data_IF_508970576555
#
_entry.id   IF_508970576555
#
_cell.length_a   1.000
_cell.length_b   1.000
_cell.length_c   1.000
_cell.angle_alpha   90.00
_cell.angle_beta   90.00
_cell.angle_gamma   90.00
#
_symmetry.space_group_name_H-M   'P 1'
#
loop_
_entity.id
_entity.type
_entity.pdbx_description
1 polymer ?
#
# COMPACT_ATOMS: atom_id res chain seq x y z
N UNK A 1 3.86 28.29 5.57
CA UNK A 1 3.59 26.62 5.87
C UNK A 1 4.85 26.05 6.54
N UNK A 2 4.29 25.40 7.71
CA UNK A 2 5.70 25.21 8.76
C UNK A 2 5.89 23.28 8.03
N UNK A 3 6.70 23.29 6.81
CA UNK A 3 7.33 22.42 6.16
C UNK A 3 7.81 21.54 7.28
N UNK A 4 7.27 20.49 7.84
CA UNK A 4 7.52 19.29 8.47
C UNK A 4 9.10 18.61 8.06
N UNK A 5 10.09 18.43 8.60
CA UNK A 5 11.51 17.88 8.65
C UNK A 5 11.47 16.99 7.91
N UNK A 6 11.80 16.25 6.85
CA UNK A 6 11.16 15.69 6.36
C UNK A 6 12.11 14.24 7.04
N UNK A 7 13.30 14.11 7.83
CA UNK A 7 13.52 12.99 8.67
C UNK A 7 12.56 12.24 9.22
N UNK A 8 11.27 13.26 9.32
CA UNK A 8 9.95 12.92 10.96
C UNK A 8 9.16 12.14 9.50
N UNK A 9 9.14 12.29 8.20
CA UNK A 9 8.41 11.29 7.48
C UNK A 9 9.48 10.58 7.01
N UNK A 10 10.19 10.16 6.34
CA UNK A 10 11.06 9.15 6.79
C UNK A 10 11.16 8.39 7.79
N UNK A 11 11.40 8.89 8.85
CA UNK A 11 11.25 8.01 9.97
C UNK A 11 9.59 7.16 10.17
N UNK A 12 8.99 7.97 9.87
CA UNK A 12 6.91 7.48 10.20
C UNK A 12 6.85 6.55 9.01
N UNK A 13 7.30 6.73 8.15
CA UNK A 13 6.53 5.79 6.99
C UNK A 13 7.78 4.81 7.23
N UNK A 14 9.10 4.76 7.79
CA UNK A 14 9.56 3.36 8.25
C UNK A 14 9.30 2.58 9.18
N UNK A 15 8.71 3.74 10.54
CA UNK A 15 8.52 2.15 11.36
C UNK A 15 7.09 2.00 11.15
N UNK A 16 6.16 2.87 10.49
CA UNK A 16 4.36 2.38 9.76
C UNK A 16 5.32 0.62 9.23
N UNK A 17 5.85 0.55 8.05
CA UNK A 17 6.45 -0.47 7.52
C UNK A 17 6.85 -1.59 8.41
N UNK A 18 8.26 -0.87 9.32
CA UNK A 18 8.42 -1.75 9.89
C UNK A 18 7.61 -2.72 10.77
N UNK A 19 6.67 -1.79 11.39
CA UNK A 19 5.79 -2.54 12.50
C UNK A 19 4.73 -3.47 11.39
N UNK A 20 4.07 -2.91 10.81
CA UNK A 20 3.19 -4.07 9.63
C UNK A 20 4.15 -5.02 9.36
N UNK A 21 5.22 -5.31 8.78
CA UNK A 21 6.39 -6.36 9.13
C UNK A 21 6.17 -7.42 10.08
N UNK A 22 6.79 -6.69 11.35
CA UNK A 22 6.85 -7.46 12.20
C UNK A 22 5.25 -8.09 12.68
N UNK A 23 4.39 -7.39 12.76
CA UNK A 23 3.59 -7.89 13.16
C UNK A 23 2.83 -9.00 12.48
N UNK A 24 2.85 -8.85 10.77
CA UNK A 24 2.71 -10.26 9.63
C UNK A 24 3.36 -11.01 10.19
N UNK A 25 5.03 -11.03 10.35
CA UNK A 25 5.39 -11.82 10.44
C UNK A 25 5.77 -12.97 11.88
N UNK A 26 5.97 -11.93 12.78
CA UNK A 26 6.25 -12.97 14.17
C UNK A 26 4.77 -12.99 14.66
N UNK A 27 3.97 -12.06 14.83
CA UNK A 27 2.75 -12.02 15.91
C UNK A 27 1.53 -12.93 14.89
N UNK A 28 1.32 -12.80 13.68
CA UNK A 28 0.04 -13.23 13.28
C UNK A 28 0.21 -14.41 12.62
N UNK A 29 1.72 -14.80 11.49
CA UNK A 29 1.95 -15.78 11.62
C UNK A 29 1.96 -17.49 12.37
N UNK A 30 2.50 -16.64 13.64
CA UNK A 30 3.04 -17.51 14.64
C UNK A 30 2.19 -17.88 15.84
N UNK A 31 0.99 -17.63 15.54
CA UNK A 31 0.38 -17.32 17.03
C UNK A 31 -0.90 -17.44 16.47
N UNK A 32 -1.81 -16.76 16.16
CA UNK A 32 -3.71 -16.78 16.17
C UNK A 32 -3.59 -17.54 14.56
N UNK A 33 -3.30 -17.67 13.47
CA UNK A 33 -3.67 -17.92 12.77
C UNK A 33 -2.42 -19.37 12.24
N UNK A 34 -1.69 -20.20 12.75
CA UNK A 34 -0.75 -20.73 12.43
C UNK A 34 -1.61 -21.82 12.97
N UNK A 35 -2.07 -22.06 13.75
CA UNK A 35 -3.06 -23.22 14.23
C UNK A 35 -4.38 -23.75 14.12
N UNK A 36 -4.70 -22.51 13.03
CA UNK A 36 -6.08 -22.96 12.38
C UNK A 36 -6.50 -23.04 10.90
N UNK A 37 -5.55 -22.18 10.34
CA UNK A 37 -6.13 -21.17 9.48
C UNK A 37 -5.25 -20.93 8.50
N UNK A 38 -4.29 -21.73 7.92
CA UNK A 38 -3.29 -21.74 6.76
C UNK A 38 -2.57 -20.81 6.45
N UNK A 39 -1.33 -20.08 5.98
CA UNK A 39 -0.99 -19.00 5.16
C UNK A 39 -1.89 -18.55 4.11
N UNK A 40 -2.32 -19.12 3.67
CA UNK A 40 -3.43 -18.89 2.25
C UNK A 40 -4.98 -18.24 2.26
N UNK A 41 -5.07 -18.90 3.83
CA UNK A 41 -7.05 -18.36 4.03
C UNK A 41 -7.16 -17.38 4.08
N UNK A 42 -8.18 -17.17 3.54
CA UNK A 42 -8.88 -15.49 2.99
C UNK A 42 -9.22 -14.77 4.71
N UNK A 43 -9.31 -15.28 5.53
CA UNK A 43 -9.46 -13.96 6.74
C UNK A 43 -7.85 -13.93 6.91
N UNK A 44 -6.75 -14.65 6.97
CA UNK A 44 -5.08 -14.42 7.19
C UNK A 44 -5.01 -13.02 6.34
N UNK A 45 -5.52 -13.23 4.89
CA UNK A 45 -5.15 -12.45 3.74
C UNK A 45 -5.72 -10.94 4.01
N UNK A 46 -7.15 -11.21 4.12
CA UNK A 46 -7.88 -10.01 4.20
C UNK A 46 -7.45 -9.18 5.72
N UNK A 47 -7.20 -9.74 6.43
CA UNK A 47 -6.54 -9.36 8.16
C UNK A 47 -5.65 -8.58 7.68
N UNK A 48 -4.66 -9.34 7.06
CA UNK A 48 -2.91 -8.88 7.03
C UNK A 48 -3.40 -7.40 6.00
N UNK A 49 -4.19 -7.24 4.87
CA UNK A 49 -4.83 -5.99 3.98
C UNK A 49 -5.29 -5.19 4.86
N UNK A 50 -5.86 -5.71 5.56
CA UNK A 50 -6.82 -4.67 6.30
C UNK A 50 -5.85 -3.75 7.77
N UNK A 51 -4.88 -4.61 7.91
CA UNK A 51 -3.83 -4.09 9.41
C UNK A 51 -3.22 -3.23 8.46
N UNK A 52 -2.58 -3.10 6.86
CA UNK A 52 -1.62 -2.43 6.35
C UNK A 52 -2.61 -1.16 5.80
N UNK A 53 -3.86 -1.01 5.74
CA UNK A 53 -4.76 -0.12 5.87
C UNK A 53 -4.60 0.59 7.19
N UNK A 54 -4.70 0.03 8.00
CA UNK A 54 -4.82 0.74 9.65
C UNK A 54 -3.06 1.66 9.95
N UNK A 55 -2.27 0.77 9.17
CA UNK A 55 -0.65 1.44 9.21
C UNK A 55 -0.66 2.11 8.67
N UNK A 56 -0.99 1.92 7.18
CA UNK A 56 -0.55 3.12 6.11
C UNK A 56 -1.35 3.73 5.87
N UNK A 57 -2.86 4.19 6.47
CA UNK A 57 -3.02 4.85 5.83
C UNK A 57 -3.94 5.83 6.78
N UNK A 58 -4.46 5.19 7.98
CA UNK A 58 -5.17 5.76 9.30
C UNK A 58 -4.10 6.39 10.30
N UNK A 59 -2.79 5.67 10.32
CA UNK A 59 -1.80 6.56 11.11
C UNK A 59 -1.40 7.51 10.55
N UNK A 60 -1.02 7.75 9.00
CA UNK A 60 -0.43 8.86 8.20
C UNK A 60 -1.45 10.00 7.95
N UNK A 61 -2.87 9.73 8.51
CA UNK A 61 -3.74 10.48 8.26
C UNK A 61 -3.46 11.08 9.35
N UNK A 62 -3.98 10.82 10.26
CA UNK A 62 -3.74 11.09 11.93
C UNK A 62 -2.52 12.00 11.99
N UNK A 63 -1.49 11.96 11.57
CA UNK A 63 -0.81 12.41 11.56
C UNK A 63 -0.20 14.02 10.98
N UNK A 64 -1.13 13.57 10.24
CA UNK A 64 -0.74 14.55 9.04
C UNK A 64 -2.11 15.39 9.78
N UNK A 65 -3.42 15.39 10.30
CA UNK A 65 -3.91 16.02 10.90
C UNK A 65 -3.69 16.76 11.94
N UNK A 66 -3.12 16.00 12.97
CA UNK A 66 -2.24 16.36 14.19
C UNK A 66 -1.30 17.86 13.89
N UNK A 67 -0.52 17.61 12.55
CA UNK A 67 0.54 19.10 12.21
C UNK A 67 -0.50 19.67 11.37
N UNK A 68 -1.54 19.82 10.60
CA UNK A 68 -2.07 20.94 10.60
C UNK A 68 -1.89 20.87 8.75
N UNK A 69 -1.80 19.76 8.45
CA UNK A 69 -1.61 19.57 7.06
C UNK A 69 -2.49 19.08 5.93
N UNK A 70 -2.72 20.24 5.04
CA UNK A 70 -3.77 19.55 4.09
C UNK A 70 -3.58 18.58 3.32
N UNK A 71 -4.37 17.34 3.41
CA UNK A 71 -4.15 16.21 2.92
C UNK A 71 -4.32 16.16 1.35
N UNK A 72 -5.21 17.14 0.48
CA UNK A 72 -5.24 17.27 -0.88
C UNK A 72 -3.74 17.47 -1.41
N UNK A 73 -3.22 18.47 -0.39
CA UNK A 73 -1.96 18.58 -1.22
C UNK A 73 -0.50 17.42 -1.47
N UNK A 74 -0.91 16.52 -0.71
CA UNK A 74 0.02 15.74 -0.31
C UNK A 74 -0.35 14.39 -1.19
N UNK A 75 -1.66 14.09 -1.67
CA UNK A 75 -2.00 13.47 -2.77
C UNK A 75 -1.82 14.57 -4.19
N UNK A 76 -1.39 15.48 -4.70
CA UNK A 76 -1.15 16.13 -5.90
C UNK A 76 -2.57 16.55 -6.30
N UNK A 77 -3.64 16.19 -5.27
CA UNK A 77 -4.94 16.57 -6.15
C UNK A 77 -5.51 17.71 -6.46
N UNK A 78 -4.70 18.78 -6.21
CA UNK A 78 -4.82 20.17 -6.97
C UNK A 78 -4.83 19.82 -8.28
N UNK A 79 -3.83 19.13 -8.70
CA UNK A 79 -4.20 19.03 -10.81
C UNK A 79 -4.80 17.89 -10.71
N UNK A 80 -6.57 17.31 -10.07
CA UNK A 80 -6.93 16.17 -10.28
C UNK A 80 -7.28 15.73 -11.85
N UNK A 81 -7.40 16.37 -12.57
CA UNK A 81 -7.23 15.48 -13.94
C UNK A 81 -5.90 15.67 -14.55
N UNK A 82 -4.82 16.26 -14.52
CA UNK A 82 -3.55 15.73 -14.90
C UNK A 82 -3.00 14.32 -14.19
N UNK A 83 -3.32 14.65 -13.41
CA UNK A 83 -2.82 13.10 -12.00
C UNK A 83 -3.84 12.19 -12.58
N UNK A 84 -5.15 12.55 -13.01
CA UNK A 84 -6.01 10.89 -13.43
C UNK A 84 -5.68 10.62 -14.87
N UNK A 85 -5.02 11.28 -15.44
CA UNK A 85 -4.98 11.13 -16.99
C UNK A 85 -3.74 10.52 -17.03
N UNK A 86 -2.60 10.51 -16.17
CA UNK A 86 -1.39 10.30 -15.93
C UNK A 86 -1.22 9.25 -15.24
N UNK A 87 -2.38 8.46 -14.43
CA UNK A 87 -2.31 7.78 -13.51
C UNK A 87 -3.16 6.29 -14.25
N UNK A 88 -3.92 7.22 -15.07
CA UNK A 88 -4.69 5.90 -16.06
C UNK A 88 -4.04 5.44 -17.40
N UNK A 89 -3.47 6.52 -17.69
CA UNK A 89 -1.92 6.37 -19.13
C UNK A 89 -0.60 5.32 -18.39
N UNK A 90 -0.63 5.47 -16.94
CA UNK A 90 0.38 4.59 -16.41
C UNK A 90 0.22 3.10 -16.04
N UNK A 91 -1.37 2.93 -15.88
CA UNK A 91 -2.20 1.84 -15.44
C UNK A 91 -2.27 0.85 -16.39
N UNK A 92 -2.85 1.10 -17.59
CA UNK A 92 -2.45 0.94 -19.19
C UNK A 92 -1.09 -0.15 -19.44
N UNK A 93 0.07 0.20 -19.56
CA UNK A 93 1.12 -1.13 -19.65
C UNK A 93 1.10 -1.97 -18.60
N UNK A 94 0.94 -1.31 -17.59
CA UNK A 94 0.87 -2.51 -16.45
C UNK A 94 -0.26 -3.53 -16.19
N UNK A 95 -1.27 -3.22 -16.66
CA UNK A 95 -2.32 -4.42 -17.05
C UNK A 95 -2.24 -5.01 -18.08
N UNK A 96 -1.37 -4.67 -19.61
CA UNK A 96 -0.81 -5.59 -19.64
C UNK A 96 -0.22 -6.34 -19.47
N UNK A 97 1.07 -6.21 -18.89
CA UNK A 97 2.20 -6.26 -18.24
C UNK A 97 1.71 -7.66 -17.60
N UNK A 98 0.41 -7.53 -16.50
CA UNK A 98 -0.16 -8.28 -15.49
C UNK A 98 -1.02 -9.89 -16.61
N UNK A 99 -1.51 -8.99 -17.38
CA UNK A 99 -1.84 -10.46 -18.23
C UNK A 99 -0.84 -11.17 -18.84
N UNK A 100 -0.28 -11.00 -19.40
CA UNK A 100 0.58 -11.57 -19.84
C UNK A 100 1.85 -12.20 -18.70
N UNK A 101 1.86 -11.74 -17.78
CA UNK A 101 2.93 -12.62 -16.85
C UNK A 101 2.22 -13.28 -15.67
N UNK A 102 0.49 -13.02 -15.84
CA UNK A 102 -0.10 -13.85 -14.52
C UNK A 102 -0.34 -15.25 -14.83
N UNK A 103 -0.21 -15.49 -16.37
CA UNK A 103 -0.36 -17.22 -16.67
C UNK A 103 1.07 -17.88 -16.63
N UNK A 104 1.95 -17.15 -16.10
CA UNK A 104 3.79 -18.19 -15.94
C UNK A 104 3.45 -19.08 -14.85
N UNK A 105 4.04 -19.93 -15.01
CA UNK A 105 3.91 -21.45 -14.15
C UNK A 105 4.27 -20.43 -12.39
N UNK A 106 5.93 -19.91 -12.68
CA UNK A 106 6.22 -18.72 -11.91
C UNK A 106 5.26 -18.20 -10.54
N UNK A 107 4.60 -17.62 -11.25
CA UNK A 107 3.73 -16.37 -10.74
C UNK A 107 2.48 -17.27 -10.19
N UNK A 108 1.57 -18.48 -10.71
CA UNK A 108 0.51 -19.50 -9.96
C UNK A 108 1.01 -20.24 -9.29
N UNK A 109 2.39 -20.01 -8.72
CA UNK A 109 3.19 -20.60 -7.13
C UNK A 109 2.77 -19.80 -6.50
N UNK A 110 3.03 -18.37 -6.79
CA UNK A 110 2.90 -17.39 -5.94
C UNK A 110 1.41 -16.89 -5.59
N UNK A 111 0.82 -16.87 -7.03
CA UNK A 111 -0.72 -16.27 -6.73
C UNK A 111 -1.50 -17.26 -6.97
N UNK A 112 -3.01 -16.92 -7.23
CA UNK A 112 -3.39 -16.05 -5.94
C UNK A 112 -2.93 -16.22 -4.32
N UNK A 113 -3.04 -14.86 -3.79
CA UNK A 113 -2.26 -15.07 -2.51
C UNK A 113 -3.44 -16.11 -1.16
N UNK A 114 -4.65 -15.84 -2.18
CA UNK A 114 -5.86 -16.35 -1.41
C UNK A 114 -5.93 -17.87 -2.09
N UNK A 115 -5.62 -18.49 -0.96
CA UNK A 115 -6.08 -20.20 -1.25
C UNK A 115 -7.25 -20.71 -1.55
N UNK A 116 -8.12 -21.04 -2.22
CA UNK A 116 -9.57 -21.16 -2.28
C UNK A 116 -9.55 -22.04 -3.42
N UNK A 117 -9.98 -23.26 -3.62
CA UNK A 117 -10.57 -24.09 -4.60
C UNK A 117 -11.44 -23.31 -5.67
N UNK A 118 -12.50 -22.67 -5.08
CA UNK A 118 -13.90 -21.76 -5.46
C UNK A 118 -13.43 -21.06 -5.39
N UNK A 119 -13.78 -20.01 -6.67
CA UNK A 119 -13.42 -18.51 -7.01
C UNK A 119 -14.83 -18.18 -7.01
N UNK A 120 -15.61 -17.89 -6.24
CA UNK A 120 -17.31 -16.92 -6.81
C UNK A 120 -17.00 -15.70 -6.47
N UNK A 121 -17.85 -15.12 -7.33
CA UNK A 121 -18.40 -13.95 -7.63
C UNK A 121 -17.49 -12.52 -6.34
N UNK A 122 -18.22 -13.01 -5.04
CA UNK A 122 -18.42 -11.97 -4.22
C UNK A 122 -16.75 -12.02 -3.56
N UNK A 123 -16.31 -13.24 -3.95
CA UNK A 123 -14.57 -13.83 -3.24
C UNK A 123 -13.90 -12.92 -4.29
N UNK A 124 -14.16 -12.58 -5.67
CA UNK A 124 -13.42 -12.17 -6.29
C UNK A 124 -13.20 -10.11 -5.91
N UNK A 125 -14.47 -10.15 -5.85
CA UNK A 125 -15.32 -8.52 -5.40
C UNK A 125 -14.17 -8.08 -4.54
N UNK A 126 -14.62 -9.12 -3.23
CA UNK A 126 -13.69 -8.62 -1.60
C UNK A 126 -12.47 -8.64 -2.09
N UNK A 127 -11.94 -9.53 -3.01
CA UNK A 127 -10.18 -9.42 -2.96
C UNK A 127 -10.05 -8.16 -3.89
N UNK A 128 -10.59 -7.71 -4.65
CA UNK A 128 -10.48 -6.48 -5.48
C UNK A 128 -10.37 -5.42 -4.82
N UNK A 129 -11.10 -5.35 -3.89
CA UNK A 129 -11.75 -4.48 -2.89
C UNK A 129 -10.61 -4.14 -1.91
N UNK A 130 -10.09 -5.20 -1.27
CA UNK A 130 -8.85 -5.41 -0.02
C UNK A 130 -7.55 -4.79 -1.17
N UNK A 131 -7.56 -4.95 -1.87
CA UNK A 131 -6.22 -4.79 -2.95
C UNK A 131 -6.38 -3.50 -3.43
N UNK A 132 -7.28 -3.16 -3.60
CA UNK A 132 -7.49 -1.46 -4.20
C UNK A 132 -6.98 -0.94 -2.58
N UNK A 133 -7.63 -1.41 -1.71
CA UNK A 133 -7.87 -0.28 -0.48
C UNK A 133 -6.73 -0.34 -0.20
N UNK A 134 -5.91 -1.73 0.42
CA UNK A 134 -4.35 -1.89 0.43
C UNK A 134 -3.12 -1.20 -0.37
N UNK A 135 -3.27 -1.06 -1.43
CA UNK A 135 -2.64 0.01 -2.64
C UNK A 135 -2.62 1.29 -2.48
N UNK A 136 -3.95 1.90 -2.11
CA UNK A 136 -4.21 3.47 -1.98
C UNK A 136 -3.64 3.41 -0.59
N UNK A 137 -3.77 2.94 0.06
CA UNK A 137 -3.29 2.73 1.54
C UNK A 137 -1.53 3.44 1.38
N UNK A 138 -1.09 1.86 0.68
CA UNK A 138 0.31 2.07 0.16
C UNK A 138 0.76 3.38 -0.58
N UNK A 139 0.16 3.81 -1.55
CA UNK A 139 0.32 4.78 -2.24
C UNK A 139 0.46 5.89 -1.19
N UNK A 140 -0.64 6.02 -0.59
CA UNK A 140 -0.55 7.65 0.60
C UNK A 140 0.57 7.39 1.33
N UNK A 141 1.14 6.20 1.83
CA UNK A 141 2.19 6.52 2.78
C UNK A 141 3.65 7.05 2.36
N UNK A 142 3.84 6.08 0.80
CA UNK A 142 5.13 6.40 0.56
C UNK A 142 5.17 7.24 -0.49
N UNK A 143 4.41 7.65 -1.53
CA UNK A 143 4.36 8.63 -2.80
C UNK A 143 3.67 9.71 -1.99
N UNK A 144 2.67 9.85 -1.08
CA UNK A 144 2.00 11.11 -0.56
C UNK A 144 2.91 11.27 0.47
N UNK A 145 3.22 10.98 1.59
CA UNK A 145 3.71 11.61 2.94
C UNK A 145 5.47 11.17 2.62
N UNK A 146 6.11 10.21 2.49
CA UNK A 146 7.54 9.79 2.26
C UNK A 146 7.64 10.81 1.09
N UNK A 147 7.49 10.56 0.25
CA UNK A 147 8.09 11.31 -1.67
C UNK A 147 7.90 12.82 -1.53
N UNK A 148 6.96 13.00 -1.17
CA UNK A 148 6.48 14.70 -0.95
C UNK A 148 7.57 15.32 -0.13
N UNK A 149 7.59 14.52 1.12
CA UNK A 149 8.72 15.17 2.19
C UNK A 149 9.83 15.06 1.26
N UNK A 150 10.85 14.05 0.38
CA UNK A 150 12.06 13.68 0.23
C UNK A 150 12.32 15.45 -1.07
N UNK A 151 10.97 15.22 -1.58
CA UNK A 151 11.12 16.29 -2.39
C UNK A 151 11.25 17.65 -1.92
N UNK A 152 10.78 17.65 -1.33
CA UNK A 152 11.08 19.30 -0.54
C UNK A 152 12.08 19.36 -0.11
N UNK A 153 13.44 18.89 0.24
CA UNK A 153 14.70 19.01 0.68
C UNK A 153 15.48 18.30 -0.03
N UNK A 154 15.29 17.62 -1.04
CA UNK A 154 16.64 16.41 -1.78
C UNK A 154 16.23 16.79 -3.46
N UNK A 155 16.89 16.72 -3.86
CA UNK A 155 16.73 16.61 -5.64
C UNK A 155 15.98 15.30 -6.28
N UNK A 156 15.14 15.69 -6.80
CA UNK A 156 14.48 14.58 -7.37
C UNK A 156 14.78 13.51 -7.92
N UNK A 157 16.14 13.07 -8.35
CA UNK A 157 16.94 11.84 -8.21
C UNK A 157 16.81 10.86 -7.30
N UNK A 158 17.23 11.59 -6.27
CA UNK A 158 17.77 11.19 -5.01
C UNK A 158 15.88 10.41 -4.21
N UNK A 159 14.75 11.16 -4.15
CA UNK A 159 13.62 11.64 -3.73
C UNK A 159 13.07 10.06 -4.26
N UNK A 160 13.10 9.72 -5.92
CA UNK A 160 13.08 8.57 -6.58
C UNK A 160 13.84 7.61 -6.46
N UNK A 161 14.41 7.53 -6.13
CA UNK A 161 15.69 6.27 -5.95
C UNK A 161 15.64 5.45 -4.38
N UNK A 162 14.86 6.78 -3.26
CA UNK A 162 15.04 6.39 -1.92
C UNK A 162 13.36 5.85 -1.63
N UNK A 163 12.71 6.49 -2.38
CA UNK A 163 11.16 5.75 -2.24
C UNK A 163 10.70 4.54 -2.97
#
# INVERSE_FOLDING_TARGET
MQTLAPETGFLFAGICYIGWWVLCGKVISNGWFSTRAGKGSLRFVLFKRSLAVLLFFLLPWLFLHFTHQNFLDWFSLRNAHNTAIVSVALSIPLIIISLITGRRPENLQLYPEIRMEQWNGKLVLLSALSWIAYLFAYEFLFRGCMFFLLLSKYNLPLALTVN
#
